data_IF_172290617681
#
_entry.id   IF_172290617681
#
_cell.length_a   1.000
_cell.length_b   1.000
_cell.length_c   1.000
_cell.angle_alpha   90.00
_cell.angle_beta   90.00
_cell.angle_gamma   90.00
#
_symmetry.space_group_name_H-M   'P 1'
#
loop_
_entity.id
_entity.type
_entity.pdbx_description
1 polymer ?
#
# COMPACT_ATOMS: atom_id res chain seq x y z
N UNK A 1 -1.69 4.84 7.89
CA UNK A 1 -1.04 3.02 8.69
C UNK A 1 -0.64 3.27 9.69
N UNK A 2 -0.71 2.30 10.67
CA UNK A 2 0.43 1.60 11.33
C UNK A 2 1.09 0.52 11.64
N UNK A 3 2.84 0.70 11.89
CA UNK A 3 3.61 -0.36 11.15
C UNK A 3 3.77 -1.62 12.37
N UNK A 4 3.95 -2.16 12.36
CA UNK A 4 4.51 -3.02 11.29
C UNK A 4 3.54 -3.48 10.22
N UNK A 5 2.22 -4.06 10.03
CA UNK A 5 1.03 -4.51 9.48
C UNK A 5 -0.04 -4.64 9.69
N UNK A 6 -0.83 -2.77 10.04
CA UNK A 6 -1.89 -2.50 9.99
C UNK A 6 -1.96 -1.46 8.87
N UNK A 7 -2.94 -1.58 8.14
CA UNK A 7 -3.30 -0.46 6.94
C UNK A 7 -4.41 -0.62 6.52
N UNK A 8 -5.00 0.95 6.14
CA UNK A 8 -6.42 1.09 5.58
C UNK A 8 -6.40 2.13 4.11
N UNK A 9 -6.69 1.64 3.24
CA UNK A 9 -6.63 2.34 2.11
C UNK A 9 -7.90 2.33 1.47
N UNK A 10 -8.41 3.71 0.91
CA UNK A 10 -10.41 4.21 0.89
C UNK A 10 -9.75 4.68 -0.78
N UNK A 11 -10.21 3.65 -1.77
CA UNK A 11 -10.58 4.25 -2.96
C UNK A 11 -11.51 5.18 -3.20
N UNK A 12 -12.08 5.89 -3.35
CA UNK A 12 -13.20 6.58 -3.15
C UNK A 12 -14.12 6.98 -4.75
N UNK A 13 -13.27 7.45 -5.53
CA UNK A 13 -13.32 7.75 -7.25
C UNK A 13 -12.36 6.59 -8.18
N UNK A 14 -12.64 6.53 -9.39
CA UNK A 14 -14.49 6.48 -9.55
C UNK A 14 -14.97 5.30 -9.36
N UNK A 15 -14.11 4.12 -8.96
CA UNK A 15 -14.74 2.96 -8.45
C UNK A 15 -14.13 2.79 -6.65
N UNK A 16 -15.34 2.54 -6.35
CA UNK A 16 -15.17 2.27 -4.95
C UNK A 16 -14.36 1.07 -4.08
N UNK A 17 -13.48 0.79 -3.67
CA UNK A 17 -12.78 -0.29 -3.03
C UNK A 17 -11.65 0.10 -1.84
N UNK A 18 -12.22 -0.69 -0.52
CA UNK A 18 -11.33 -0.83 0.07
C UNK A 18 -10.46 -2.00 0.29
N UNK A 19 -9.03 -1.77 0.87
CA UNK A 19 -7.94 -2.34 1.08
C UNK A 19 -7.65 -1.88 2.44
N UNK A 20 -7.78 -3.18 3.22
CA UNK A 20 -7.72 -3.04 4.42
C UNK A 20 -6.84 -4.25 5.76
N UNK A 21 -5.81 -3.91 6.44
CA UNK A 21 -4.80 -4.85 6.79
C UNK A 21 -5.37 -5.22 8.55
N UNK A 22 -5.77 -5.74 9.27
CA UNK A 22 -5.26 -6.18 10.63
C UNK A 22 -4.25 -6.09 11.22
N UNK A 23 -3.47 -6.54 10.49
CA UNK A 23 -2.16 -7.38 11.01
C UNK A 23 -2.33 -8.39 11.05
N UNK A 24 -3.34 -9.65 10.07
CA UNK A 24 -3.69 -11.02 10.25
C UNK A 24 -4.01 -11.08 8.75
N UNK A 25 -5.13 -10.46 8.60
CA UNK A 25 -5.50 -10.36 7.15
C UNK A 25 -5.61 -9.26 6.22
N UNK A 26 -5.34 -9.09 5.15
CA UNK A 26 -5.80 -8.86 4.11
C UNK A 26 -7.04 -8.71 3.57
N UNK A 27 -7.91 -7.80 3.57
CA UNK A 27 -9.08 -7.52 2.77
C UNK A 27 -9.35 -6.88 2.03
N UNK A 28 -9.58 -7.32 0.66
CA UNK A 28 -9.90 -6.37 -0.84
C UNK A 28 -11.50 -6.44 -0.71
N UNK A 29 -12.10 -5.18 -0.57
CA UNK A 29 -13.69 -5.02 -0.63
C UNK A 29 -13.75 -3.91 -2.24
N UNK A 30 -14.29 -4.63 -2.95
CA UNK A 30 -14.84 -3.75 -4.38
C UNK A 30 -16.70 -3.49 -4.41
N UNK A 31 -17.00 -1.99 -4.06
CA UNK A 31 -18.14 -2.06 -3.86
C UNK A 31 -19.35 -2.27 -5.53
N UNK A 32 -18.39 -1.95 -6.19
CA UNK A 32 -19.28 -2.33 -7.49
C UNK A 32 -19.85 -3.88 -7.80
N UNK A 33 -18.38 -4.30 -7.63
CA UNK A 33 -19.00 -5.89 -7.69
C UNK A 33 -19.61 -6.64 -6.66
N UNK A 34 -19.78 -5.95 -5.80
CA UNK A 34 -20.23 -6.25 -4.23
C UNK A 34 -19.60 -7.57 -3.66
N UNK A 35 -18.39 -7.76 -3.37
CA UNK A 35 -17.39 -8.79 -3.58
C UNK A 35 -16.39 -8.22 -2.71
N UNK A 36 -16.14 -8.90 -2.06
CA UNK A 36 -14.43 -8.59 -0.66
C UNK A 36 -14.16 -10.41 -1.18
N UNK A 37 -12.35 -10.04 -0.91
CA UNK A 37 -11.71 -10.86 -1.02
C UNK A 37 -11.00 -10.94 0.25
N UNK A 38 -10.20 -12.03 0.69
CA UNK A 38 -9.54 -12.25 2.14
C UNK A 38 -8.35 -13.10 1.98
N UNK A 39 -6.68 -12.57 2.09
CA UNK A 39 -5.62 -13.37 1.81
C UNK A 39 -5.35 -12.92 3.80
N UNK A 40 -4.09 -14.02 3.59
CA UNK A 40 -3.37 -13.84 5.07
C UNK A 40 -2.47 -13.19 4.53
N UNK A 41 -1.74 -11.75 5.27
CA UNK A 41 -0.70 -10.68 5.11
C UNK A 41 0.25 -11.27 4.63
N UNK A 42 0.90 -12.09 4.95
CA UNK A 42 2.32 -12.56 4.68
C UNK A 42 2.03 -13.06 2.63
N UNK A 43 0.73 -13.47 2.71
CA UNK A 43 0.43 -13.98 1.00
C UNK A 43 0.51 -12.70 0.23
N UNK A 44 -0.08 -11.53 0.58
CA UNK A 44 -0.39 -10.17 0.12
C UNK A 44 0.66 -9.08 0.31
N UNK A 45 2.04 -9.58 0.89
CA UNK A 45 2.94 -8.80 1.25
C UNK A 45 3.74 -8.79 0.24
N UNK A 46 3.41 -8.03 -1.05
CA UNK A 46 3.83 -7.70 -2.45
C UNK A 46 2.82 -7.46 -3.54
N UNK A 47 1.59 -8.11 -3.14
CA UNK A 47 0.82 -7.82 -3.91
C UNK A 47 0.04 -6.45 -4.18
N UNK A 48 0.27 -5.92 -2.93
CA UNK A 48 -0.19 -4.44 -2.89
C UNK A 48 0.11 -3.35 -2.60
N UNK A 49 0.45 -2.02 -3.62
CA UNK A 49 1.19 -0.79 -2.93
C UNK A 49 1.11 -0.24 -1.95
N UNK A 50 -0.09 -0.69 -1.10
CA UNK A 50 -0.20 -0.47 0.10
C UNK A 50 0.04 -0.94 1.40
N UNK A 51 0.42 -2.40 1.34
CA UNK A 51 1.04 -2.95 1.87
C UNK A 51 2.85 -2.62 2.28
N UNK A 52 3.46 -2.16 0.69
CA UNK A 52 4.97 -1.96 0.74
C UNK A 52 4.56 -0.65 1.86
N UNK A 53 3.84 0.60 1.69
CA UNK A 53 3.93 1.47 2.52
C UNK A 53 3.62 1.34 4.29
N UNK A 54 3.02 0.32 4.61
CA UNK A 54 2.66 0.12 5.58
C UNK A 54 3.60 -1.38 6.63
N UNK A 55 4.52 -1.92 5.81
CA UNK A 55 4.98 -2.95 6.20
C UNK A 55 6.30 -2.61 6.66
N UNK A 56 7.32 -3.42 7.32
CA UNK A 56 8.58 -3.49 8.14
C UNK A 56 9.05 -3.14 7.48
N UNK A 57 10.38 -2.90 7.79
CA UNK A 57 11.99 -2.24 7.05
C UNK A 57 11.99 -2.71 5.80
N UNK A 58 11.98 -1.44 5.20
CA UNK A 58 12.42 -2.04 3.53
C UNK A 58 13.70 -1.62 3.31
N UNK A 59 14.73 -1.99 4.17
CA UNK A 59 15.83 -1.98 3.88
C UNK A 59 15.94 -4.07 3.91
N UNK A 60 15.39 -4.72 4.35
CA UNK A 60 15.07 -6.13 4.42
C UNK A 60 15.03 -6.62 3.02
N UNK A 61 13.58 -6.09 2.30
CA UNK A 61 12.93 -6.95 1.48
C UNK A 61 13.88 -5.88 0.29
N UNK A 62 13.92 -4.70 -0.01
CA UNK A 62 14.66 -4.16 -1.18
C UNK A 62 15.56 -3.29 -0.84
N UNK A 63 16.62 -3.39 -1.96
CA UNK A 63 17.82 -2.33 -2.63
C UNK A 63 17.08 -0.83 -2.74
N UNK A 64 17.64 -0.03 -1.79
CA UNK A 64 17.71 1.08 -1.49
C UNK A 64 18.64 2.00 -2.53
N UNK A 65 18.47 2.86 -3.40
CA UNK A 65 18.94 3.78 -4.32
C UNK A 65 18.55 4.90 -3.96
N UNK A 66 19.46 6.21 -3.75
CA UNK A 66 18.90 7.80 -4.02
C UNK A 66 18.98 8.20 -5.72
N UNK A 67 17.78 8.88 -5.94
CA UNK A 67 17.64 9.61 -7.43
C UNK A 67 17.57 10.70 -7.33
N UNK A 68 18.15 11.75 -8.55
CA UNK A 68 17.77 13.00 -8.93
C UNK A 68 16.73 13.29 -8.34
N UNK A 69 16.77 14.77 -7.67
CA UNK A 69 15.47 15.49 -7.46
C UNK A 69 14.67 15.57 -8.69
N UNK A 70 13.46 15.72 -8.49
CA UNK A 70 12.90 16.16 -9.50
C UNK A 70 11.52 16.63 -9.03
N UNK A 71 10.55 17.46 -9.91
CA UNK A 71 9.38 17.93 -9.64
C UNK A 71 9.31 18.92 -8.28
N UNK A 72 10.58 19.36 -7.68
CA UNK A 72 10.94 19.32 -6.14
C UNK A 72 10.83 18.89 -5.37
N UNK A 73 10.82 17.48 -5.15
CA UNK A 73 11.07 16.25 -5.11
C UNK A 73 11.75 15.63 -4.51
N UNK A 74 13.02 15.33 -3.36
CA UNK A 74 14.06 14.47 -3.76
C UNK A 74 13.30 12.72 -3.59
N UNK A 75 14.08 12.35 -4.42
CA UNK A 75 13.63 10.88 -4.75
C UNK A 75 14.35 9.46 -3.94
N UNK A 76 14.11 8.51 -3.75
CA UNK A 76 14.48 6.84 -3.56
C UNK A 76 13.90 6.21 -3.81
N UNK A 77 14.60 5.23 -4.64
CA UNK A 77 13.71 4.04 -5.37
C UNK A 77 14.22 2.99 -4.46
N UNK A 78 13.09 1.87 -4.30
CA UNK A 78 13.61 0.59 -3.42
C UNK A 78 12.82 -0.10 -4.63
N UNK A 79 13.72 -1.40 -4.80
CA UNK A 79 13.87 -2.16 -5.70
C UNK A 79 13.60 -4.17 -4.88
N UNK A 80 12.85 -4.44 -5.06
CA UNK A 80 12.84 -5.82 -4.67
C UNK A 80 14.10 -6.53 -4.98
N UNK A 81 14.22 -6.96 -3.84
CA UNK A 81 15.46 -8.31 -3.43
C UNK A 81 15.00 -9.16 -4.44
N UNK A 82 13.58 -10.13 -4.26
CA UNK A 82 13.18 -10.87 -4.67
C UNK A 82 12.70 -10.65 -6.19
N UNK A 83 13.07 -12.11 -7.40
CA UNK A 83 12.99 -11.42 -8.31
C UNK A 83 11.37 -12.14 -9.09
N UNK A 84 10.29 -12.75 -8.33
CA UNK A 84 9.38 -13.18 -8.99
C UNK A 84 8.24 -12.46 -8.74
N UNK A 85 8.47 -10.98 -7.83
CA UNK A 85 7.53 -10.06 -7.16
C UNK A 85 6.56 -9.64 -8.46
N UNK A 86 5.56 -9.07 -7.69
CA UNK A 86 4.28 -8.29 -8.58
C UNK A 86 4.96 -7.12 -8.52
N UNK A 87 6.21 -6.49 -8.45
CA UNK A 87 6.62 -5.33 -8.99
C UNK A 87 8.08 -5.15 -9.47
N UNK A 88 8.47 -4.61 -10.15
CA UNK A 88 9.91 -4.01 -10.77
C UNK A 88 10.49 -2.74 -9.42
N UNK A 89 9.74 -2.11 -9.17
CA UNK A 89 10.08 -0.92 -8.34
C UNK A 89 9.51 0.01 -7.65
N UNK A 90 9.47 0.44 -6.79
CA UNK A 90 9.28 2.22 -6.38
C UNK A 90 10.00 3.29 -6.03
N UNK A 91 9.48 4.22 -6.34
CA UNK A 91 9.77 5.45 -6.35
C UNK A 91 8.77 6.00 -4.88
N UNK A 92 9.81 6.44 -3.83
CA UNK A 92 9.65 7.48 -2.76
C UNK A 92 9.91 8.74 -2.86
N UNK A 93 8.97 9.57 -3.30
CA UNK A 93 9.34 11.30 -3.04
C UNK A 93 9.15 12.41 -1.89
N UNK A 94 10.17 12.58 -1.36
CA UNK A 94 10.21 13.62 -0.38
C UNK A 94 10.10 15.53 -0.75
N UNK A 95 9.58 16.15 0.24
CA UNK A 95 10.20 17.40 0.35
C UNK A 95 10.36 17.50 1.74
N UNK A 96 11.93 18.03 2.11
CA UNK A 96 12.52 17.36 3.51
C UNK A 96 12.04 15.89 4.07
N UNK A 97 11.54 16.45 5.22
CA UNK A 97 10.89 15.24 5.53
C UNK A 97 9.87 14.61 5.38
N UNK A 98 9.00 15.74 4.70
CA UNK A 98 7.54 15.13 4.43
C UNK A 98 7.34 14.49 3.12
N UNK A 99 6.15 12.91 3.61
CA UNK A 99 6.06 11.72 2.67
C UNK A 99 5.15 12.92 1.50
N UNK A 100 5.77 13.18 -0.15
CA UNK A 100 4.84 13.67 -1.04
C UNK A 100 4.22 12.67 -1.72
N UNK A 101 5.19 11.96 -2.39
CA UNK A 101 4.43 10.74 -3.59
C UNK A 101 4.66 9.28 -3.09
N UNK A 102 4.45 8.58 -4.07
CA UNK A 102 4.72 7.31 -3.75
C UNK A 102 4.89 6.70 -5.57
N UNK A 103 5.60 6.30 -6.07
CA UNK A 103 5.18 5.79 -7.68
C UNK A 103 5.62 4.34 -7.69
N UNK A 104 4.74 3.12 -8.51
CA UNK A 104 5.19 2.02 -8.05
C UNK A 104 5.02 1.90 -9.38
N UNK A 105 5.89 1.20 -10.21
CA UNK A 105 5.91 0.03 -11.94
C UNK A 105 6.15 -1.41 -11.00
N UNK A 106 4.48 -2.07 -11.65
CA UNK A 106 4.55 -3.31 -11.41
C UNK A 106 5.44 -4.31 -12.32
N UNK A 107 4.81 -5.65 -12.47
CA UNK A 107 6.02 -6.49 -13.66
C UNK A 107 5.21 -6.34 -14.79
N UNK A 108 4.17 -5.51 -15.12
CA UNK A 108 3.92 -5.59 -16.15
C UNK A 108 4.05 -4.04 -16.78
N UNK A 109 4.82 -3.26 -16.17
CA UNK A 109 5.27 -1.82 -16.36
C UNK A 109 4.09 -0.80 -16.40
N UNK A 110 3.20 -1.48 -15.70
CA UNK A 110 1.74 -0.30 -14.72
C UNK A 110 2.22 0.52 -14.35
N UNK A 111 2.45 1.71 -14.45
CA UNK A 111 2.86 2.73 -13.44
C UNK A 111 1.18 3.62 -12.67
N UNK A 112 1.61 3.59 -11.51
CA UNK A 112 0.59 4.29 -10.34
C UNK A 112 1.06 5.41 -9.54
N UNK A 113 0.81 6.57 -9.53
CA UNK A 113 1.08 7.37 -8.78
C UNK A 113 0.23 7.22 -7.94
N UNK A 114 0.69 8.00 -6.34
CA UNK A 114 -0.06 8.47 -4.80
C UNK A 114 0.41 9.59 -4.57
N UNK A 115 -0.36 10.42 -4.39
CA UNK A 115 0.44 11.67 -4.32
C UNK A 115 -0.33 12.10 -2.75
N UNK A 116 -0.12 12.35 -2.02
CA UNK A 116 0.18 12.86 -0.74
C UNK A 116 -0.27 14.49 -0.29
N UNK A 117 -1.46 14.68 0.02
CA UNK A 117 -1.70 16.67 0.32
C UNK A 117 -1.69 16.54 1.85
N UNK A 118 -2.08 15.98 2.74
CA UNK A 118 -2.30 15.88 4.38
C UNK A 118 -1.85 14.70 4.85
N UNK A 119 -0.39 14.68 4.59
CA UNK A 119 0.32 13.72 5.05
C UNK A 119 0.74 13.58 6.81
N UNK A 120 0.22 13.55 8.21
CA UNK A 120 0.89 12.88 9.12
C UNK A 120 1.58 11.78 9.34
N UNK A 121 2.53 11.95 10.07
CA UNK A 121 3.05 10.93 10.36
C UNK A 121 3.33 10.68 12.06
N UNK A 122 3.56 9.63 12.52
CA UNK A 122 3.45 9.13 14.19
C UNK A 122 2.09 9.83 14.81
N UNK A 123 0.64 9.68 14.13
CA UNK A 123 -0.46 9.99 14.73
C UNK A 123 -0.62 8.44 15.44
N UNK A 124 -0.95 8.54 16.52
CA UNK A 124 -1.98 7.50 17.09
C UNK A 124 -3.06 7.26 16.52
N UNK A 125 -3.55 6.03 15.85
CA UNK A 125 -4.73 5.55 14.72
C UNK A 125 -5.21 4.63 15.91
N UNK A 126 -6.59 4.60 15.59
CA UNK A 126 -7.39 3.83 16.85
C UNK A 126 -7.48 2.14 16.10
N UNK A 127 -7.33 1.26 16.61
CA UNK A 127 -7.11 0.31 15.96
C UNK A 127 -8.41 -0.47 15.41
N UNK A 128 -9.80 0.14 15.81
CA UNK A 128 -10.84 0.02 15.13
C UNK A 128 -10.79 0.52 13.23
N UNK A 129 -10.07 0.90 13.00
CA UNK A 129 -9.87 1.57 11.64
C UNK A 129 -9.19 0.84 10.92
N UNK A 130 -8.63 -0.57 11.16
CA UNK A 130 -8.20 -1.32 10.61
C UNK A 130 -8.95 -2.12 10.96
N UNK A 131 -10.57 -2.77 11.05
CA UNK A 131 -10.92 -3.43 10.67
C UNK A 131 -12.01 -3.42 9.60
N UNK A 132 -12.06 -4.82 8.56
CA UNK A 132 -13.22 -4.37 8.09
C UNK A 132 -14.51 -5.48 8.28
N UNK A 133 -15.57 -5.19 8.53
CA UNK A 133 -16.87 -5.84 8.20
C UNK A 133 -17.26 -6.00 7.23
N UNK A 134 -17.97 -7.36 6.78
CA UNK A 134 -18.22 -7.70 5.47
C UNK A 134 -19.64 -6.72 5.49
N UNK A 135 -20.12 -6.37 4.37
CA UNK A 135 -21.48 -6.07 4.74
C UNK A 135 -22.46 -6.88 4.24
N UNK A 136 -23.85 -7.00 4.35
CA UNK A 136 -24.84 -7.75 4.50
C UNK A 136 -25.38 -8.08 2.95
N UNK A 137 -24.91 -8.76 2.34
CA UNK A 137 -25.54 -9.32 1.10
C UNK A 137 -23.96 -9.37 -0.27
N UNK A 138 -22.45 -9.15 0.58
CA UNK A 138 -21.62 -9.40 -0.01
C UNK A 138 -20.93 -10.52 -0.16
N UNK A 139 -20.74 -10.85 -1.54
CA UNK A 139 -19.94 -12.18 -1.90
C UNK A 139 -17.89 -11.99 -1.24
N UNK A 140 -18.08 -13.25 -0.34
CA UNK A 140 -16.68 -13.32 -0.03
C UNK A 140 -16.35 -14.40 -0.31
N UNK A 141 -15.06 -14.21 -0.46
CA UNK A 141 -13.93 -15.36 -1.34
C UNK A 141 -12.50 -15.07 -0.64
N UNK A 142 -12.50 -16.38 -0.11
CA UNK A 142 -11.28 -16.92 0.61
C UNK A 142 -10.15 -17.42 -0.02
N UNK A 143 -8.99 -17.09 -0.30
CA UNK A 143 -7.63 -16.79 -1.24
C UNK A 143 -6.57 -17.37 -0.35
#
# INVERSE_FOLDING_TARGET
FARPDRFRFDYLKPFEQLIVCDGQSVWIFDADLNQASRRNYTDALGATPAALLAGADLTRDFDLIALPSKDGLDWAQATPKARDGAFQFMRIGFRGKQLMAVEITDSFSQRSLLQFTQFAANVELPPQGFKFVVPSGVEVLEQ
#
